data_IF_290333477634
#
_entry.id   IF_290333477634
#
_cell.length_a   1.000
_cell.length_b   1.000
_cell.length_c   1.000
_cell.angle_alpha   90.00
_cell.angle_beta   90.00
_cell.angle_gamma   90.00
#
_symmetry.space_group_name_H-M   'P 1'
#
loop_
_entity.id
_entity.type
_entity.pdbx_description
1 polymer ?
#
# COMPACT_ATOMS: atom_id res chain seq x y z
N UNK A 1 2.09 -48.42 -13.44
CA UNK A 1 0.88 -48.08 -11.68
C UNK A 1 1.50 -46.77 -10.98
N UNK A 2 0.85 -45.71 -11.07
CA UNK A 2 1.43 -44.20 -11.18
C UNK A 2 0.16 -43.92 -9.92
N UNK A 3 1.06 -44.13 -8.67
CA UNK A 3 0.71 -43.23 -7.60
C UNK A 3 0.72 -42.05 -7.15
N UNK A 4 -0.60 -41.79 -7.49
CA UNK A 4 -0.91 -40.19 -7.03
C UNK A 4 -1.27 -39.93 -5.69
N UNK A 5 -0.57 -38.81 -5.17
CA UNK A 5 -0.47 -38.14 -4.28
C UNK A 5 -1.45 -37.67 -3.59
N UNK A 6 -2.06 -37.86 -2.08
CA UNK A 6 -3.51 -37.31 -1.88
C UNK A 6 -3.23 -36.07 -1.62
N UNK A 7 -4.72 -35.23 -2.29
CA UNK A 7 -4.11 -33.57 -2.41
C UNK A 7 -4.78 -32.64 -0.71
N UNK A 8 -3.62 -31.89 -0.39
CA UNK A 8 -3.12 -31.21 0.64
C UNK A 8 -4.96 -30.28 1.13
N UNK A 9 -5.49 -31.03 2.25
CA UNK A 9 -6.71 -29.96 2.87
C UNK A 9 -6.21 -28.67 3.03
N UNK A 10 -7.12 -27.95 1.91
CA UNK A 10 -6.95 -26.85 3.04
C UNK A 10 -7.26 -25.92 4.48
N UNK A 11 -6.56 -25.37 4.89
CA UNK A 11 -7.15 -24.53 6.18
C UNK A 11 -8.50 -24.43 6.38
N UNK A 12 -9.12 -24.61 7.45
CA UNK A 12 -10.83 -24.25 7.26
C UNK A 12 -10.34 -22.53 7.32
N UNK A 13 -11.45 -22.19 6.38
CA UNK A 13 -11.30 -20.73 6.30
C UNK A 13 -12.56 -20.53 7.06
N UNK A 14 -12.97 -19.28 8.01
CA UNK A 14 -13.76 -19.23 8.76
C UNK A 14 -15.15 -18.59 8.21
N UNK A 15 -16.24 -19.22 8.38
CA UNK A 15 -17.28 -18.90 7.44
C UNK A 15 -17.48 -17.24 7.27
N UNK A 16 -16.85 -16.28 7.70
CA UNK A 16 -16.86 -15.08 7.58
C UNK A 16 -16.17 -14.59 6.30
N UNK A 17 -15.06 -15.50 6.10
CA UNK A 17 -13.94 -15.48 4.78
C UNK A 17 -14.29 -15.97 4.00
N UNK A 18 -14.94 -16.84 3.58
CA UNK A 18 -16.12 -17.38 3.00
C UNK A 18 -16.95 -17.25 1.88
N UNK A 19 -17.95 -16.20 3.26
CA UNK A 19 -18.84 -15.40 2.77
C UNK A 19 -18.31 -14.09 1.85
N UNK A 20 -17.15 -13.43 2.69
CA UNK A 20 -16.73 -12.40 1.86
C UNK A 20 -15.95 -12.90 0.46
N UNK A 21 -15.55 -14.01 0.50
CA UNK A 21 -14.86 -14.73 -0.74
C UNK A 21 -16.03 -14.97 -1.67
N UNK A 22 -17.27 -15.39 -1.41
CA UNK A 22 -18.35 -15.29 -2.35
C UNK A 22 -19.14 -14.41 -2.91
N UNK A 23 -19.34 -13.57 -2.20
CA UNK A 23 -19.71 -11.60 -2.29
C UNK A 23 -18.80 -11.31 -3.26
N UNK A 24 -17.19 -11.42 -3.28
CA UNK A 24 -16.28 -10.53 -4.01
C UNK A 24 -16.21 -11.52 -5.27
N UNK A 25 -16.38 -12.59 -5.40
CA UNK A 25 -16.39 -13.52 -6.27
C UNK A 25 -17.38 -13.03 -7.61
N UNK A 26 -18.74 -12.27 -7.25
CA UNK A 26 -19.59 -12.13 -8.42
C UNK A 26 -18.95 -10.59 -9.46
N UNK A 27 -19.37 -11.22 -10.61
CA UNK A 27 -18.55 -9.72 -11.88
C UNK A 27 -18.99 -8.55 -11.53
N UNK A 28 -20.56 -8.53 -10.70
CA UNK A 28 -20.93 -6.85 -10.03
C UNK A 28 -20.23 -6.89 -8.99
N UNK A 29 -19.62 -7.41 -8.01
CA UNK A 29 -19.47 -7.16 -6.91
C UNK A 29 -17.81 -5.90 -7.22
N UNK A 30 -18.62 -4.59 -7.65
CA UNK A 30 -17.57 -3.21 -8.10
C UNK A 30 -17.21 -2.73 -6.24
N UNK A 31 -16.60 -3.36 -5.35
CA UNK A 31 -15.83 -3.39 -4.03
C UNK A 31 -14.52 -3.12 -4.83
N UNK A 32 -13.96 -1.75 -4.46
CA UNK A 32 -13.12 -0.97 -5.13
C UNK A 32 -11.77 -1.86 -4.24
N UNK A 33 -11.37 -3.34 -4.76
CA UNK A 33 -10.86 -3.79 -4.24
C UNK A 33 -9.44 -3.13 -3.92
N UNK A 34 -9.16 -2.66 -2.70
CA UNK A 34 -7.91 -1.53 -2.58
C UNK A 34 -6.44 -2.45 -3.09
N UNK A 35 -6.46 -1.52 -4.20
CA UNK A 35 -5.16 -2.23 -5.01
C UNK A 35 -3.91 -2.05 -4.32
N UNK A 36 -3.65 -3.41 -3.79
CA UNK A 36 -2.26 -3.73 -3.26
C UNK A 36 -2.20 -4.65 -2.26
N UNK A 37 -1.07 -5.12 -1.93
CA UNK A 37 -1.06 -6.12 -0.65
C UNK A 37 -1.35 -4.90 0.51
N UNK A 38 -2.00 -5.86 1.34
CA UNK A 38 -2.02 -4.94 2.77
C UNK A 38 -0.45 -6.07 3.67
N UNK A 39 0.55 -4.92 4.06
CA UNK A 39 1.06 -5.56 5.02
C UNK A 39 1.36 -4.69 6.13
N UNK A 40 0.72 -5.87 6.81
CA UNK A 40 0.06 -5.60 8.67
C UNK A 40 -0.81 -4.43 8.60
N UNK A 41 -0.71 -3.24 9.29
CA UNK A 41 -1.90 -2.52 9.45
C UNK A 41 -1.35 -1.36 8.38
N UNK A 42 -0.56 -1.55 7.03
CA UNK A 42 -0.53 -0.66 6.43
C UNK A 42 -0.55 -1.15 5.36
N UNK A 43 -1.05 -0.02 4.00
CA UNK A 43 -1.39 -0.14 2.65
C UNK A 43 -0.01 -0.49 1.58
N UNK A 44 0.12 -1.44 0.91
CA UNK A 44 1.65 -1.22 0.26
C UNK A 44 1.10 -0.09 -1.09
N UNK A 45 2.21 0.58 -1.48
CA UNK A 45 2.08 1.43 -2.74
C UNK A 45 3.15 1.13 -3.47
N UNK A 46 3.01 1.11 -4.86
CA UNK A 46 4.60 1.09 -5.12
C UNK A 46 4.53 1.80 -6.53
N UNK A 47 5.85 3.01 -6.43
CA UNK A 47 5.56 3.79 -7.18
C UNK A 47 6.81 4.14 -8.05
N UNK A 48 6.97 4.63 -9.08
CA UNK A 48 8.57 5.00 -9.95
C UNK A 48 8.74 6.31 -9.62
N UNK A 49 10.40 6.97 -9.57
CA UNK A 49 10.42 7.68 -9.35
C UNK A 49 11.72 7.72 -10.16
N UNK A 50 12.35 9.51 -10.26
CA UNK A 50 13.65 9.70 -11.21
C UNK A 50 14.18 9.16 -9.98
N UNK A 51 15.53 8.11 -10.55
CA UNK A 51 17.04 7.95 -9.85
C UNK A 51 17.81 9.39 -9.39
N UNK A 52 17.80 10.14 -9.70
CA UNK A 52 18.43 11.92 -8.82
C UNK A 52 17.57 12.04 -7.97
N UNK A 53 15.86 12.00 -8.25
CA UNK A 53 15.59 12.51 -6.78
C UNK A 53 15.07 11.17 -5.83
N UNK A 54 15.04 10.50 -6.32
CA UNK A 54 15.32 9.09 -4.72
C UNK A 54 16.44 9.31 -3.85
N UNK A 55 17.66 9.55 -4.77
CA UNK A 55 19.07 10.01 -4.35
C UNK A 55 19.05 10.89 -3.41
N UNK A 56 18.69 12.19 -3.66
CA UNK A 56 18.52 13.23 -2.90
C UNK A 56 17.16 12.89 -1.58
N UNK A 57 16.20 12.21 -1.85
CA UNK A 57 15.29 11.56 -0.57
C UNK A 57 16.14 10.89 0.45
N UNK A 58 17.26 10.08 -0.27
CA UNK A 58 18.21 9.10 0.75
C UNK A 58 18.95 10.15 1.37
N UNK A 59 19.88 10.89 0.83
CA UNK A 59 20.33 12.12 1.61
C UNK A 59 20.09 12.59 2.75
N UNK A 60 18.79 13.19 2.06
CA UNK A 60 17.88 14.30 3.05
C UNK A 60 17.06 13.25 4.82
N UNK A 61 16.70 11.71 4.23
CA UNK A 61 16.52 10.79 5.10
C UNK A 61 17.52 10.93 5.98
N UNK A 62 18.96 10.12 5.68
CA UNK A 62 20.03 10.04 6.34
C UNK A 62 20.20 11.13 7.18
N UNK A 63 20.59 12.66 6.79
CA UNK A 63 20.86 13.74 7.63
C UNK A 63 19.91 13.63 8.94
N UNK A 64 18.67 13.26 8.43
CA UNK A 64 17.57 13.38 9.42
C UNK A 64 17.22 11.80 10.72
N UNK A 65 18.20 10.87 9.67
CA UNK A 65 18.57 9.88 10.96
C UNK A 65 17.29 8.73 10.69
N UNK A 66 16.51 9.13 9.29
CA UNK A 66 15.32 8.53 9.04
C UNK A 66 15.40 7.74 7.82
N UNK A 67 14.72 6.01 7.65
CA UNK A 67 14.41 5.65 6.57
C UNK A 67 14.05 5.96 5.38
N UNK A 68 14.16 6.29 4.23
CA UNK A 68 13.59 6.66 2.68
C UNK A 68 12.08 6.50 2.77
N UNK A 69 11.61 5.14 3.56
CA UNK A 69 9.97 5.20 3.83
C UNK A 69 9.48 5.91 4.95
N UNK A 70 10.14 6.29 6.29
CA UNK A 70 9.67 7.37 6.65
C UNK A 70 9.61 8.82 6.61
N UNK A 71 10.47 8.80 5.55
CA UNK A 71 10.82 10.36 5.28
C UNK A 71 9.64 10.72 4.02
N UNK A 72 9.45 9.92 3.35
CA UNK A 72 8.58 10.13 2.30
C UNK A 72 6.96 9.93 2.78
N UNK A 73 6.80 9.17 4.54
CA UNK A 73 5.51 9.27 4.97
C UNK A 73 5.20 9.96 5.87
N UNK A 74 6.75 10.67 6.25
CA UNK A 74 6.00 11.99 7.30
C UNK A 74 6.40 12.98 6.08
N UNK A 75 6.77 13.71 4.68
CA UNK A 75 6.35 13.88 3.54
C UNK A 75 4.78 14.31 3.56
N UNK A 76 4.28 12.85 3.33
CA UNK A 76 2.99 13.11 3.18
C UNK A 76 2.00 13.79 4.18
N UNK A 77 2.18 13.21 5.58
CA UNK A 77 1.91 13.71 6.33
C UNK A 77 1.74 15.18 7.03
N UNK A 78 3.12 16.07 6.60
CA UNK A 78 3.54 17.36 6.84
C UNK A 78 2.33 18.06 5.94
N UNK A 79 2.53 17.51 4.49
CA UNK A 79 1.69 17.90 3.14
C UNK A 79 0.46 18.51 3.53
N UNK A 80 -0.33 16.83 4.19
CA UNK A 80 -1.74 17.20 4.60
C UNK A 80 -1.54 17.85 5.41
N UNK A 81 -0.71 18.13 6.61
CA UNK A 81 -1.61 19.13 7.88
C UNK A 81 -1.66 20.79 7.66
N UNK A 82 -0.23 20.97 6.68
CA UNK A 82 0.62 21.97 6.26
C UNK A 82 0.15 22.64 4.98
N UNK A 83 -0.65 21.79 4.40
CA UNK A 83 -0.84 22.31 2.80
C UNK A 83 0.50 22.10 2.11
N UNK A 84 0.03 21.71 0.28
CA UNK A 84 0.63 21.41 -0.03
C UNK A 84 0.73 22.24 -1.33
N UNK A 85 2.18 23.55 -1.28
CA UNK A 85 2.52 24.13 -2.03
C UNK A 85 2.68 23.33 -3.85
N UNK A 86 1.69 23.61 -4.86
CA UNK A 86 1.78 23.26 -6.30
C UNK A 86 1.70 24.62 -6.79
N UNK A 87 2.97 24.49 -7.85
CA UNK A 87 3.18 26.16 -8.49
C UNK A 87 3.01 27.53 -7.98
N UNK A 88 3.28 27.26 -6.58
CA UNK A 88 3.41 28.71 -5.81
C UNK A 88 1.87 28.92 -5.40
N UNK A 89 1.22 28.19 -5.55
CA UNK A 89 -0.37 28.56 -4.71
C UNK A 89 -0.10 27.53 -3.69
N UNK A 90 -0.43 27.80 -2.52
CA UNK A 90 -0.52 27.35 -1.11
C UNK A 90 -1.58 26.46 -1.58
N UNK A 91 -2.42 25.37 -1.71
CA UNK A 91 -3.94 24.77 -1.31
C UNK A 91 -3.61 24.61 0.39
N UNK A 92 -4.37 25.35 1.03
CA UNK A 92 -4.69 25.02 2.67
C UNK A 92 -5.96 24.25 2.50
N UNK A 93 -6.21 23.08 2.56
CA UNK A 93 -7.44 22.18 3.22
C UNK A 93 -7.67 23.39 4.14
N UNK A 94 -8.68 24.02 3.80
CA UNK A 94 -10.15 24.01 5.22
C UNK A 94 -10.58 23.09 5.60
#
# INVERSE_FOLDING_TARGET
>A
MAIQKKPKAQPPVSKNDAVENFINSAPDAKVPASKGVVKGKKQQITITMDPELIQRIDEAAAENGQSRAAFINMSCINILDYGLQIAGKKKISE
#
